data_IF_399771590417
#
_entry.id   IF_399771590417
#
_cell.length_a   1.000
_cell.length_b   1.000
_cell.length_c   1.000
_cell.angle_alpha   90.00
_cell.angle_beta   90.00
_cell.angle_gamma   90.00
#
_symmetry.space_group_name_H-M   'P 1'
#
loop_
_entity.id
_entity.type
_entity.pdbx_description
1 polymer ?
#
# COMPACT_ATOMS: atom_id res chain seq x y z
N UNK A 1 -27.32 -66.66 5.67
CA UNK A 1 -25.71 -65.59 6.41
C UNK A 1 -25.76 -64.08 6.52
N UNK A 2 -25.12 -63.50 7.15
CA UNK A 2 -26.03 -61.45 7.50
C UNK A 2 -24.79 -61.65 6.18
N UNK A 3 -25.30 -60.40 5.44
CA UNK A 3 -24.16 -59.57 4.55
C UNK A 3 -23.49 -58.58 5.34
N UNK A 4 -22.05 -58.16 4.93
CA UNK A 4 -21.22 -57.54 5.65
C UNK A 4 -21.27 -55.94 5.05
N UNK A 5 -21.37 -56.36 3.68
CA UNK A 5 -21.51 -55.12 3.01
C UNK A 5 -22.46 -54.11 3.13
N UNK A 6 -23.59 -54.38 3.38
CA UNK A 6 -24.71 -53.20 3.61
C UNK A 6 -24.81 -52.54 4.50
N UNK A 7 -23.65 -53.04 5.83
CA UNK A 7 -23.63 -51.97 7.08
C UNK A 7 -22.66 -50.78 5.96
N UNK A 8 -21.57 -51.10 5.51
CA UNK A 8 -20.47 -50.32 5.05
C UNK A 8 -21.28 -49.39 4.78
N UNK A 9 -22.13 -49.86 3.79
CA UNK A 9 -23.09 -48.27 2.86
C UNK A 9 -23.73 -47.46 4.18
N UNK A 10 -24.08 -48.35 4.95
CA UNK A 10 -24.93 -47.34 5.74
C UNK A 10 -24.46 -46.41 6.83
N UNK A 11 -22.81 -47.05 7.43
CA UNK A 11 -22.31 -45.69 7.76
C UNK A 11 -21.73 -45.01 6.79
N UNK A 12 -21.40 -45.08 5.43
CA UNK A 12 -21.16 -44.09 4.72
C UNK A 12 -22.19 -42.78 4.29
N UNK A 13 -23.44 -43.58 4.00
CA UNK A 13 -24.43 -42.84 4.10
C UNK A 13 -24.60 -41.98 5.13
N UNK A 14 -24.51 -42.39 6.36
CA UNK A 14 -24.95 -42.21 7.46
C UNK A 14 -23.36 -41.01 8.18
N UNK A 15 -22.49 -40.78 7.24
CA UNK A 15 -21.59 -39.90 7.33
C UNK A 15 -21.73 -39.27 6.59
N UNK A 16 -22.12 -38.91 5.31
CA UNK A 16 -22.96 -38.23 4.15
C UNK A 16 -23.71 -37.37 4.46
N UNK A 17 -25.21 -37.93 5.63
CA UNK A 17 -25.96 -37.05 5.77
C UNK A 17 -25.32 -36.10 7.17
N UNK A 18 -24.75 -36.86 8.04
CA UNK A 18 -24.22 -36.22 9.16
C UNK A 18 -23.27 -35.17 8.46
N UNK A 19 -22.69 -35.12 7.25
CA UNK A 19 -21.62 -33.96 6.89
C UNK A 19 -22.51 -33.08 5.66
N UNK A 20 -24.03 -33.00 5.66
CA UNK A 20 -24.82 -32.72 5.29
C UNK A 20 -25.47 -31.58 5.90
N UNK A 21 -25.82 -32.10 7.35
CA UNK A 21 -26.24 -31.60 8.07
C UNK A 21 -25.25 -30.54 9.12
N UNK A 22 -23.98 -31.14 9.17
CA UNK A 22 -23.01 -30.25 10.22
C UNK A 22 -22.90 -28.99 8.90
N UNK A 23 -22.65 -28.80 7.79
CA UNK A 23 -22.66 -27.63 6.58
C UNK A 23 -24.00 -26.63 6.69
N UNK A 24 -25.00 -27.56 7.34
CA UNK A 24 -26.02 -26.47 7.50
C UNK A 24 -27.00 -25.87 8.91
N UNK A 25 -25.91 -26.41 9.93
CA UNK A 25 -25.95 -25.72 10.81
C UNK A 25 -25.78 -24.31 11.47
N UNK A 26 -26.61 -23.61 11.69
CA UNK A 26 -26.47 -22.19 11.43
C UNK A 26 -25.09 -21.59 12.71
N UNK A 27 -24.81 -22.39 13.77
CA UNK A 27 -24.03 -22.16 14.63
C UNK A 27 -22.69 -22.76 13.88
N UNK A 28 -22.66 -23.35 12.83
CA UNK A 28 -21.36 -23.61 11.76
C UNK A 28 -20.89 -22.71 10.90
N UNK A 29 -22.01 -21.99 10.13
CA UNK A 29 -21.70 -20.63 9.69
C UNK A 29 -21.65 -19.96 10.28
N UNK A 30 -21.87 -20.16 11.25
CA UNK A 30 -22.17 -18.11 12.05
C UNK A 30 -20.31 -18.28 12.25
N UNK A 31 -19.46 -19.31 12.70
CA UNK A 31 -18.42 -19.60 13.40
C UNK A 31 -17.37 -19.60 12.09
N UNK A 32 -17.80 -20.03 10.85
CA UNK A 32 -17.31 -19.78 9.64
C UNK A 32 -17.02 -18.16 9.09
N UNK A 33 -18.37 -17.21 9.17
CA UNK A 33 -18.23 -16.55 9.05
C UNK A 33 -17.70 -15.22 10.16
N UNK A 34 -17.35 -15.46 11.47
CA UNK A 34 -16.37 -15.25 12.32
C UNK A 34 -14.94 -15.31 12.02
N UNK A 35 -14.79 -16.20 11.53
CA UNK A 35 -13.21 -16.46 11.12
C UNK A 35 -12.58 -15.66 9.93
N UNK A 36 -13.81 -16.16 8.68
CA UNK A 36 -13.55 -14.97 7.37
C UNK A 36 -13.60 -13.34 7.97
N UNK A 37 -14.17 -13.20 8.56
CA UNK A 37 -14.03 -11.39 9.06
C UNK A 37 -12.72 -11.16 10.17
N UNK A 38 -12.67 -11.79 10.74
CA UNK A 38 -11.26 -11.94 11.72
C UNK A 38 -10.30 -12.07 10.60
N UNK A 39 -9.76 -13.21 9.82
CA UNK A 39 -9.03 -13.44 8.90
C UNK A 39 -9.02 -11.91 7.51
N UNK A 40 -10.03 -11.43 7.37
CA UNK A 40 -9.84 -10.33 6.13
C UNK A 40 -9.16 -9.15 7.19
N UNK A 41 -9.73 -9.01 8.51
CA UNK A 41 -9.19 -7.87 8.93
C UNK A 41 -7.85 -7.95 9.42
N UNK A 42 -7.19 -9.42 9.61
CA UNK A 42 -5.56 -9.41 10.21
C UNK A 42 -4.81 -9.30 8.55
N UNK A 43 -5.31 -9.45 7.66
CA UNK A 43 -5.02 -9.36 6.32
C UNK A 43 -4.43 -8.05 5.59
N UNK A 44 -5.74 -6.87 5.81
CA UNK A 44 -5.99 -5.54 5.85
C UNK A 44 -4.53 -5.27 7.11
N UNK A 45 -4.49 -5.33 8.17
CA UNK A 45 -4.07 -4.84 9.08
C UNK A 45 -2.15 -5.25 8.55
N UNK A 46 -1.93 -6.55 8.28
CA UNK A 46 -0.97 -6.73 7.77
C UNK A 46 -0.04 -6.34 6.60
N UNK A 47 -1.29 -5.85 5.77
CA UNK A 47 -1.14 -4.89 4.46
C UNK A 47 -0.79 -3.71 4.80
N UNK A 48 -1.48 -3.13 5.83
CA UNK A 48 -1.10 -1.69 6.49
C UNK A 48 0.47 -1.81 7.10
N UNK A 49 0.62 -2.56 7.83
CA UNK A 49 1.78 -2.52 8.25
C UNK A 49 3.08 -2.77 7.57
N UNK A 50 3.08 -3.65 6.49
CA UNK A 50 3.90 -3.28 5.58
C UNK A 50 4.27 -1.98 4.67
N UNK A 51 2.71 -1.38 4.20
CA UNK A 51 3.10 -0.26 3.74
C UNK A 51 3.77 0.73 4.90
N UNK A 52 3.29 1.22 6.12
CA UNK A 52 3.04 2.15 7.06
C UNK A 52 5.13 1.33 7.18
N UNK A 53 5.93 0.39 7.57
CA UNK A 53 6.77 0.36 7.60
C UNK A 53 7.78 0.36 6.39
N UNK A 54 7.43 0.29 4.83
CA UNK A 54 7.89 1.07 4.04
C UNK A 54 8.09 2.89 3.98
N UNK A 55 7.33 3.68 4.61
CA UNK A 55 7.52 4.80 4.71
C UNK A 55 8.26 4.82 5.74
N UNK A 56 7.97 4.27 7.06
CA UNK A 56 9.37 4.39 7.86
C UNK A 56 10.78 4.08 7.59
N UNK A 57 11.09 3.30 6.96
CA UNK A 57 12.19 2.78 6.49
C UNK A 57 12.97 3.50 5.76
N UNK A 58 11.95 4.49 4.51
CA UNK A 58 12.82 6.09 3.58
C UNK A 58 12.61 6.72 4.76
N UNK A 59 11.92 7.31 5.87
CA UNK A 59 11.89 8.09 6.86
C UNK A 59 13.89 8.15 7.50
N UNK A 60 13.99 6.96 8.14
CA UNK A 60 14.99 6.56 8.32
C UNK A 60 16.44 6.75 7.13
N UNK A 61 16.56 6.47 6.27
CA UNK A 61 17.27 6.34 4.87
C UNK A 61 16.84 8.02 4.69
N UNK A 62 16.22 8.52 4.62
CA UNK A 62 16.38 10.50 4.25
C UNK A 62 17.06 10.89 5.67
N UNK A 63 16.71 10.36 6.85
CA UNK A 63 17.74 11.37 8.48
C UNK A 63 18.68 10.68 7.83
N UNK A 64 19.47 10.10 7.77
CA UNK A 64 20.90 9.31 7.39
C UNK A 64 21.46 10.32 6.12
N UNK A 65 21.15 10.22 5.24
CA UNK A 65 21.21 10.53 3.89
C UNK A 65 21.69 12.68 4.44
N UNK A 66 20.65 13.12 5.45
CA UNK A 66 20.55 14.68 5.95
C UNK A 66 22.30 14.75 6.50
N UNK A 67 22.13 13.67 7.49
CA UNK A 67 23.20 13.79 8.58
C UNK A 67 24.45 13.42 7.78
N UNK A 68 24.64 12.91 6.77
CA UNK A 68 25.58 12.71 5.65
C UNK A 68 26.42 13.72 4.62
N UNK A 69 25.02 14.35 3.73
CA UNK A 69 25.32 15.58 3.88
C UNK A 69 25.53 17.17 4.46
N UNK A 70 25.32 17.17 6.01
CA UNK A 70 25.64 17.65 6.33
C UNK A 70 27.80 17.74 6.90
N UNK A 71 27.54 16.34 7.10
CA UNK A 71 28.87 16.16 7.56
C UNK A 71 29.80 16.10 5.78
N UNK A 72 29.38 16.08 5.14
CA UNK A 72 30.17 16.52 3.66
C UNK A 72 30.49 17.92 3.33
N UNK A 73 29.21 18.55 3.58
CA UNK A 73 29.40 20.18 3.44
C UNK A 73 30.19 20.65 4.58
N UNK A 74 30.22 20.14 5.65
CA UNK A 74 31.61 20.62 6.57
C UNK A 74 32.90 20.03 6.44
N UNK A 75 32.87 18.78 6.10
CA UNK A 75 34.34 18.57 5.61
C UNK A 75 34.46 19.35 4.04
N UNK A 76 34.49 19.68 3.46
CA UNK A 76 34.54 20.58 2.06
C UNK A 76 34.66 22.51 2.47
N UNK A 77 33.81 22.77 3.53
CA UNK A 77 34.24 23.63 4.05
C UNK A 77 35.44 23.72 4.28
N UNK A 78 35.13 22.76 6.06
CA UNK A 78 36.61 22.79 6.06
C UNK A 78 38.24 22.93 5.47
N UNK A 79 38.22 21.89 4.89
CA UNK A 79 39.33 21.86 3.34
C UNK A 79 39.51 23.23 2.24
N UNK A 80 38.30 23.58 2.26
CA UNK A 80 38.48 24.43 1.48
C UNK A 80 39.37 26.13 2.30
N UNK A 81 38.63 26.39 3.52
CA UNK A 81 39.56 26.74 4.17
C UNK A 81 40.84 26.90 4.73
N UNK A 82 41.43 25.35 5.01
CA UNK A 82 42.60 25.21 5.12
C UNK A 82 43.48 25.76 3.76
N UNK A 83 42.58 25.44 2.83
CA UNK A 83 43.53 25.90 1.75
C UNK A 83 43.46 26.88 1.18
N UNK A 84 43.07 28.08 1.43
CA UNK A 84 42.76 29.22 1.73
C UNK A 84 44.19 29.54 2.70
N UNK A 85 44.04 28.91 4.07
CA UNK A 85 45.49 29.42 4.68
C UNK A 85 46.52 28.84 4.14
N UNK A 86 46.87 27.81 4.30
CA UNK A 86 47.97 27.20 2.48
C UNK A 86 48.29 28.63 1.74
N UNK A 87 47.30 28.97 1.00
CA UNK A 87 47.88 29.62 0.02
C UNK A 87 48.47 30.88 0.12
N UNK A 88 47.72 31.95 1.48
CA UNK A 88 47.90 32.61 1.90
C UNK A 88 49.45 32.66 2.66
N UNK A 89 50.07 31.47 3.38
CA UNK A 89 50.92 31.17 3.88
C UNK A 89 52.33 31.00 2.90
N UNK A 90 51.89 30.76 1.35
CA UNK A 90 52.78 30.71 0.44
C UNK A 90 53.14 29.34 -0.14
N UNK A 91 52.42 28.41 0.80
CA UNK A 91 52.54 27.05 0.25
C UNK A 91 51.38 26.46 -1.06
N UNK A 92 52.10 26.80 -2.24
CA UNK A 92 51.00 25.98 -2.84
C UNK A 92 50.81 25.06 -3.17
N UNK A 93 51.62 24.12 -3.12
CA UNK A 93 51.80 22.68 -3.37
C UNK A 93 50.20 22.11 -1.97
N UNK A 94 50.48 22.67 -0.99
CA UNK A 94 49.86 22.28 -0.01
C UNK A 94 48.18 22.99 -0.18
N UNK A 95 48.38 23.95 -0.76
CA UNK A 95 46.80 24.29 -0.77
C UNK A 95 46.15 23.95 -1.70
N UNK A 96 46.98 23.59 -3.40
CA UNK A 96 46.28 22.14 -4.19
C UNK A 96 46.01 21.07 -3.77
N UNK A 97 47.03 20.24 -3.10
CA UNK A 97 46.31 19.07 -1.98
C UNK A 97 45.18 19.14 -1.35
N UNK A 98 44.57 20.25 -0.54
CA UNK A 98 43.68 20.30 -0.09
C UNK A 98 42.00 21.13 -0.85
N UNK A 99 42.79 21.60 -1.95
CA UNK A 99 41.13 22.23 -2.71
C UNK A 99 41.13 20.71 -3.50
N UNK A 100 41.98 19.84 -3.87
CA UNK A 100 41.65 18.35 -4.38
C UNK A 100 40.58 17.80 -3.74
N UNK A 101 41.09 17.94 -2.20
CA UNK A 101 40.56 16.83 -1.33
C UNK A 101 38.95 17.44 -1.58
N UNK A 102 38.33 19.23 -1.28
CA UNK A 102 37.41 19.50 -1.27
C UNK A 102 36.74 18.96 -2.77
N UNK A 103 36.90 19.15 -3.49
CA UNK A 103 36.70 18.40 -5.02
C UNK A 103 35.86 16.86 -4.75
N UNK A 104 36.71 16.11 -3.84
CA UNK A 104 36.37 14.91 -3.68
C UNK A 104 35.12 15.40 -2.96
N UNK A 105 35.11 15.75 -1.50
CA UNK A 105 34.18 15.91 -0.78
C UNK A 105 32.94 16.22 -1.24
N UNK A 106 32.91 17.40 -2.32
CA UNK A 106 31.57 18.18 -2.97
C UNK A 106 31.38 17.05 -4.07
N UNK A 107 32.03 16.28 -4.87
CA UNK A 107 31.48 15.04 -5.68
C UNK A 107 30.81 14.33 -5.20
N UNK A 108 30.91 13.84 -3.74
CA UNK A 108 30.39 12.85 -2.70
C UNK A 108 29.01 13.29 -2.33
N UNK A 109 29.39 14.60 -1.94
CA UNK A 109 27.68 15.65 -1.81
C UNK A 109 26.85 15.55 -2.48
N UNK A 110 27.27 16.09 -3.69
CA UNK A 110 26.25 15.66 -5.29
C UNK A 110 25.55 14.70 -5.09
N UNK A 111 26.37 13.18 -4.82
CA UNK A 111 25.68 11.68 -5.18
C UNK A 111 24.86 11.71 -3.82
N UNK A 112 24.94 12.09 -2.66
CA UNK A 112 24.13 12.45 -1.54
C UNK A 112 22.95 12.87 -1.39
N UNK A 113 22.92 14.38 -2.14
CA UNK A 113 22.26 15.06 -2.33
C UNK A 113 21.24 14.74 -3.52
N UNK A 114 21.31 14.20 -4.81
CA UNK A 114 20.85 13.35 -5.27
C UNK A 114 20.01 12.30 -4.91
N UNK A 115 20.62 11.02 -3.93
CA UNK A 115 20.23 10.01 -3.24
C UNK A 115 18.85 10.69 -2.48
N UNK A 116 19.03 12.04 -1.91
CA UNK A 116 18.54 12.58 -1.12
C UNK A 116 16.95 12.82 -1.16
N UNK A 117 17.32 13.48 -2.44
CA UNK A 117 16.27 14.11 -3.30
C UNK A 117 15.23 13.08 -4.08
N UNK A 118 15.84 11.99 -4.51
CA UNK A 118 14.91 10.37 -4.77
C UNK A 118 13.91 9.99 -3.60
N UNK A 119 14.83 9.84 -2.30
CA UNK A 119 14.66 9.56 -1.16
C UNK A 119 13.33 10.37 -0.73
N UNK A 120 13.05 11.54 -0.95
CA UNK A 120 12.37 12.33 -0.67
C UNK A 120 10.75 12.10 -1.23
N UNK A 121 11.05 11.92 -2.58
CA UNK A 121 10.06 11.48 -3.88
C UNK A 121 9.66 10.35 -3.33
N UNK A 122 9.86 9.33 -3.24
CA UNK A 122 9.61 8.25 -2.31
C UNK A 122 8.49 7.97 -1.38
N UNK A 123 9.77 8.80 0.21
CA UNK A 123 9.06 8.72 1.16
C UNK A 123 7.38 9.72 0.90
N UNK A 124 7.20 11.08 -0.18
CA UNK A 124 6.03 11.43 -0.32
C UNK A 124 5.13 10.67 -0.78
N UNK A 125 4.75 9.69 -1.63
CA UNK A 125 4.25 9.02 -2.02
C UNK A 125 3.92 7.71 -1.15
N UNK A 126 5.26 7.66 -0.53
CA UNK A 126 4.64 6.42 0.77
C UNK A 126 3.94 7.03 1.82
N UNK A 127 3.74 8.05 2.21
CA UNK A 127 3.24 8.87 3.34
C UNK A 127 1.28 8.89 2.93
N UNK A 128 1.61 9.10 2.00
CA UNK A 128 0.20 9.12 1.06
C UNK A 128 -0.16 7.36 1.29
N UNK A 129 0.35 6.99 0.76
CA UNK A 129 -0.06 5.27 0.76
C UNK A 129 -0.55 4.44 2.28
N UNK A 130 0.61 5.14 3.11
CA UNK A 130 0.30 4.92 4.37
C UNK A 130 -0.71 5.45 5.11
N UNK A 131 -1.08 6.64 4.79
CA UNK A 131 -2.59 7.07 5.14
C UNK A 131 -3.80 6.38 4.30
N UNK A 132 -3.89 6.32 3.30
CA UNK A 132 -4.92 5.26 2.75
C UNK A 132 -4.84 3.66 3.20
N UNK A 133 -3.81 3.17 4.07
CA UNK A 133 -3.59 1.76 4.81
C UNK A 133 -4.12 2.28 6.13
N UNK A 134 -3.94 3.27 6.22
CA UNK A 134 -4.70 3.74 7.94
C UNK A 134 -6.08 3.79 7.87
N UNK A 135 -6.35 4.58 6.92
CA UNK A 135 -7.90 4.84 6.80
C UNK A 135 -8.80 3.02 6.53
N UNK A 136 -7.64 2.53 5.54
CA UNK A 136 -8.53 1.44 5.71
C UNK A 136 -8.63 0.07 6.53
N UNK A 137 -7.70 0.36 7.31
CA UNK A 137 -7.54 -0.71 8.45
C UNK A 137 -8.21 -0.15 9.28
N UNK A 138 -8.73 0.70 9.63
CA UNK A 138 -9.33 1.47 10.43
C UNK A 138 -10.92 1.34 10.50
N UNK A 139 -10.96 1.32 8.51
CA UNK A 139 -12.87 1.33 8.03
C UNK A 139 -12.98 -0.39 8.32
N UNK A 140 -11.78 -1.25 8.62
CA UNK A 140 -12.20 -2.42 8.23
C UNK A 140 -12.08 -2.96 9.95
N UNK A 141 -11.49 -1.79 10.98
CA UNK A 141 -12.01 -2.61 12.16
C UNK A 141 -13.41 -2.05 12.46
N UNK A 142 -14.38 -0.96 11.88
CA UNK A 142 -15.31 -0.83 12.20
C UNK A 142 -16.12 -1.88 12.19
N UNK A 143 -15.84 -2.22 10.71
CA UNK A 143 -17.05 -3.61 9.71
C UNK A 143 -16.37 -4.71 10.47
N UNK A 144 -15.25 -4.70 10.97
CA UNK A 144 -15.38 -6.43 11.97
C UNK A 144 -15.87 -6.11 13.41
N UNK A 145 -16.16 -5.14 13.99
CA UNK A 145 -16.92 -4.76 15.07
C UNK A 145 -18.82 -4.90 14.63
N UNK A 146 -18.83 -4.18 13.25
CA UNK A 146 -20.60 -3.82 13.03
C UNK A 146 -20.85 -6.00 13.19
N UNK A 147 -19.58 -6.33 12.18
CA UNK A 147 -19.82 -7.85 12.19
C UNK A 147 -20.16 -8.82 13.39
N UNK A 148 -19.28 -8.77 14.44
CA UNK A 148 -19.60 -9.21 15.57
C UNK A 148 -20.76 -9.32 16.04
N UNK A 149 -21.45 -7.94 16.15
CA UNK A 149 -22.42 -7.68 16.63
C UNK A 149 -23.46 -8.45 16.07
N UNK A 150 -23.81 -8.11 14.59
CA UNK A 150 -24.35 -8.72 14.14
C UNK A 150 -24.56 -10.41 14.62
N UNK A 151 -23.46 -11.51 14.29
CA UNK A 151 -22.95 -12.48 14.41
C UNK A 151 -23.50 -12.54 16.03
N UNK A 152 -23.29 -11.57 17.07
CA UNK A 152 -23.69 -12.01 18.01
C UNK A 152 -25.71 -12.01 18.59
N UNK A 153 -26.27 -11.15 17.80
CA UNK A 153 -27.54 -11.17 17.62
C UNK A 153 -28.11 -12.62 17.02
N UNK A 154 -27.17 -13.15 15.73
CA UNK A 154 -28.11 -14.17 15.48
C UNK A 154 -27.37 -15.48 15.90
N UNK A 155 -26.10 -15.73 16.60
CA UNK A 155 -26.17 -16.64 18.17
C UNK A 155 -27.44 -16.69 18.95
N UNK A 156 -28.13 -15.80 19.24
CA UNK A 156 -28.87 -15.67 20.38
C UNK A 156 -30.34 -15.89 19.81
N UNK A 157 -30.33 -15.96 18.39
CA UNK A 157 -31.82 -16.06 17.79
C UNK A 157 -31.67 -17.09 17.00
N UNK A 158 -30.60 -17.80 17.33
CA UNK A 158 -30.22 -19.56 16.44
C UNK A 158 -30.86 -20.29 18.27
N UNK A 159 -30.08 -20.75 18.87
CA UNK A 159 -30.72 -20.33 20.27
C UNK A 159 -31.92 -20.46 21.32
N UNK A 160 -32.63 -19.02 20.70
CA UNK A 160 -33.60 -19.08 20.84
C UNK A 160 -34.95 -20.33 20.17
N UNK A 161 -34.29 -20.51 18.83
CA UNK A 161 -35.13 -21.30 17.98
C UNK A 161 -34.62 -22.86 18.25
N UNK A 162 -33.61 -22.73 19.06
CA UNK A 162 -33.20 -24.71 19.33
C UNK A 162 -34.06 -24.63 20.33
N UNK A 163 -33.99 -23.67 21.28
CA UNK A 163 -35.06 -23.80 22.58
C UNK A 163 -36.30 -24.61 22.20
N UNK A 164 -36.74 -23.42 21.07
CA UNK A 164 -38.48 -23.71 20.58
C UNK A 164 -38.56 -25.26 20.26
N UNK A 165 -37.60 -25.72 19.40
CA UNK A 165 -37.16 -26.49 18.78
C UNK A 165 -37.43 -27.40 19.38
N UNK A 166 -36.48 -27.79 21.03
CA UNK A 166 -36.45 -28.90 21.51
C UNK A 166 -37.97 -28.84 22.48
N UNK A 167 -38.43 -27.90 22.94
CA UNK A 167 -39.57 -27.52 23.61
C UNK A 167 -40.73 -28.53 22.68
N UNK A 168 -40.82 -27.94 21.26
CA UNK A 168 -41.58 -28.79 20.50
C UNK A 168 -41.89 -30.16 20.44
N UNK A 169 -40.63 -30.83 20.38
CA UNK A 169 -39.75 -31.74 20.19
C UNK A 169 -40.42 -32.74 21.19
N UNK A 170 -39.80 -32.16 22.34
CA UNK A 170 -40.60 -32.86 23.86
C UNK A 170 -42.09 -32.51 23.63
N UNK A 171 -42.66 -31.74 23.57
CA UNK A 171 -44.64 -31.88 23.38
C UNK A 171 -44.53 -32.89 22.55
N UNK A 172 -44.08 -33.39 21.12
CA UNK A 172 -44.28 -34.00 20.11
C UNK A 172 -44.00 -35.58 20.63
N UNK A 173 -43.37 -35.51 21.46
CA UNK A 173 -42.59 -37.29 22.30
C UNK A 173 -44.01 -37.13 22.95
N UNK A 174 -44.42 -36.14 23.96
CA UNK A 174 -45.31 -36.54 24.93
C UNK A 174 -46.49 -36.87 24.26
N UNK A 175 -47.17 -36.46 22.96
CA UNK A 175 -48.25 -36.45 22.29
C UNK A 175 -48.31 -37.75 21.85
N UNK A 176 -47.28 -38.23 21.04
CA UNK A 176 -47.00 -39.83 21.12
C UNK A 176 -46.67 -40.96 21.79
N UNK A 177 -46.63 -40.76 23.04
CA UNK A 177 -46.98 -41.38 24.16
C UNK A 177 -48.23 -41.64 25.08
N UNK A 178 -49.21 -40.04 24.16
CA UNK A 178 -50.65 -40.52 24.86
C UNK A 178 -51.03 -40.76 23.14
N UNK A 179 -50.55 -41.10 22.21
CA UNK A 179 -51.01 -41.66 21.00
C UNK A 179 -50.85 -43.40 20.53
N UNK A 180 -50.15 -44.02 21.76
CA UNK A 180 -50.18 -45.02 21.64
C UNK A 180 -51.55 -46.14 22.13
N UNK A 181 -52.28 -45.52 20.84
CA UNK A 181 -53.86 -46.17 20.71
C UNK A 181 -53.90 -45.85 19.20
N UNK A 182 -53.31 -46.51 18.08
CA UNK A 182 -53.31 -46.46 17.03
C UNK A 182 -52.45 -46.62 15.58
N UNK A 183 -52.31 -47.44 15.08
CA UNK A 183 -51.13 -47.99 14.34
C UNK A 183 -51.20 -46.56 12.76
N UNK A 184 -49.75 -46.80 12.16
CA UNK A 184 -49.87 -45.68 11.08
C UNK A 184 -49.93 -46.19 9.73
N UNK A 185 -50.31 -45.39 9.33
CA UNK A 185 -51.66 -45.53 7.88
C UNK A 185 -50.34 -45.07 6.69
N UNK A 186 -50.82 -46.14 5.27
CA UNK A 186 -49.72 -46.25 4.29
C UNK A 186 -49.81 -44.88 3.55
N UNK A 187 -50.29 -43.74 3.84
CA UNK A 187 -50.12 -42.07 3.17
C UNK A 187 -48.94 -41.76 3.70
N UNK A 188 -48.29 -41.84 4.87
CA UNK A 188 -47.49 -41.37 5.45
C UNK A 188 -45.85 -42.03 4.95
N UNK A 189 -46.02 -43.22 3.82
CA UNK A 189 -45.01 -43.72 3.37
C UNK A 189 -44.94 -42.63 1.91
N UNK A 190 -45.86 -43.14 1.45
CA UNK A 190 -45.98 -42.07 -0.21
C UNK A 190 -45.26 -40.80 0.06
N UNK A 191 -45.46 -39.76 1.04
CA UNK A 191 -45.26 -38.47 1.00
C UNK A 191 -43.38 -38.35 1.24
N UNK A 192 -43.30 -39.42 1.92
CA UNK A 192 -41.57 -39.59 1.65
C UNK A 192 -40.93 -40.10 0.89
N UNK A 193 -41.48 -40.66 -0.08
CA UNK A 193 -40.79 -41.19 -1.59
C UNK A 193 -40.85 -40.35 -2.18
N UNK A 194 -41.74 -38.80 -2.63
CA UNK A 194 -41.70 -38.08 -3.26
C UNK A 194 -40.56 -36.75 -2.89
N UNK A 195 -40.82 -36.73 -1.50
CA UNK A 195 -39.65 -35.87 -1.43
C UNK A 195 -37.68 -36.15 -1.92
N UNK A 196 -37.83 -37.78 -1.52
CA UNK A 196 -36.49 -38.09 -2.43
C UNK A 196 -36.41 -38.08 -3.60
N UNK A 197 -37.39 -38.09 -4.52
CA UNK A 197 -37.06 -38.20 -6.43
C UNK A 197 -36.78 -36.75 -6.39
N UNK A 198 -37.14 -35.60 -6.43
CA UNK A 198 -37.65 -34.33 -5.98
C UNK A 198 -35.63 -33.98 -6.38
N UNK A 199 -35.20 -34.65 -4.81
CA UNK A 199 -33.93 -33.81 -4.12
C UNK A 199 -32.84 -35.01 -5.55
N UNK A 200 -32.70 -35.46 -6.31
CA UNK A 200 -32.17 -36.61 -6.97
C UNK A 200 -32.15 -36.14 -8.32
N UNK A 201 -33.27 -34.65 -8.93
CA UNK A 201 -32.91 -34.42 -10.13
C UNK A 201 -32.27 -33.10 -9.87
N UNK A 202 -31.99 -32.46 -9.22
CA UNK A 202 -31.77 -31.00 -9.01
C UNK A 202 -30.41 -31.06 -9.12
N UNK A 203 -29.42 -31.96 -9.02
CA UNK A 203 -27.94 -32.12 -8.82
C UNK A 203 -26.99 -32.65 -10.39
N UNK A 204 -27.79 -32.28 -11.58
CA UNK A 204 -26.65 -33.04 -12.46
C UNK A 204 -26.78 -31.51 -13.40
N UNK A 205 -26.97 -30.10 -13.04
CA UNK A 205 -26.77 -29.31 -13.88
C UNK A 205 -25.64 -28.42 -12.96
N UNK A 206 -24.61 -28.14 -13.77
CA UNK A 206 -22.93 -27.32 -12.79
C UNK A 206 -22.40 -28.01 -12.57
N UNK A 207 -21.59 -28.80 -12.97
CA UNK A 207 -19.85 -28.98 -13.24
C UNK A 207 -19.64 -29.80 -14.01
N UNK A 208 -18.99 -28.96 -15.20
CA UNK A 208 -18.09 -29.65 -16.15
C UNK A 208 -17.37 -28.46 -17.08
N UNK A 209 -16.56 -27.97 -16.57
CA UNK A 209 -15.07 -27.73 -17.62
C UNK A 209 -14.24 -26.99 -17.17
N UNK A 210 -13.01 -27.71 -16.42
CA UNK A 210 -11.61 -26.74 -16.26
C UNK A 210 -10.63 -26.96 -17.08
N UNK A 211 -10.04 -25.68 -17.42
CA UNK A 211 -8.88 -25.32 -18.09
C UNK A 211 -7.88 -26.38 -18.73
N UNK A 212 -7.32 -25.18 -19.72
CA UNK A 212 -6.20 -25.33 -20.11
C UNK A 212 -5.91 -24.69 -21.28
N UNK A 213 -5.15 -23.71 -21.75
CA UNK A 213 -4.25 -23.11 -22.49
C UNK A 213 -3.57 -22.20 -22.61
N UNK A 214 -2.27 -22.01 -22.67
CA UNK A 214 -0.78 -21.24 -23.26
C UNK A 214 -1.11 -20.50 -24.19
N UNK A 215 -0.31 -19.31 -24.23
CA UNK A 215 1.28 -18.39 -23.50
C UNK A 215 1.32 -17.51 -24.93
N UNK A 216 2.45 -17.07 -24.29
CA UNK A 216 3.39 -15.48 -25.70
C UNK A 216 2.91 -14.10 -25.35
N UNK A 217 3.43 -12.95 -25.68
CA UNK A 217 4.80 -12.74 -25.30
C UNK A 217 4.81 -11.47 -25.83
N UNK A 218 5.88 -10.97 -25.26
CA UNK A 218 7.26 -9.94 -25.94
C UNK A 218 6.17 -8.25 -25.25
N UNK A 219 7.15 -6.98 -25.76
CA UNK A 219 8.46 -7.05 -25.10
C UNK A 219 8.69 -5.45 -25.07
N UNK A 220 9.78 -5.16 -24.43
CA UNK A 220 10.90 -3.61 -24.45
C UNK A 220 10.70 -2.68 -24.24
N UNK A 221 11.98 -2.30 -23.56
CA UNK A 221 12.89 -1.40 -23.03
C UNK A 221 12.55 -0.23 -23.23
N UNK A 222 13.66 0.62 -22.18
CA UNK A 222 13.38 2.33 -22.57
C UNK A 222 13.70 3.18 -21.51
N UNK A 223 15.05 2.87 -21.00
CA UNK A 223 15.04 4.30 -20.01
C UNK A 223 16.50 4.69 -19.79
N UNK A 224 17.32 4.73 -21.06
CA UNK A 224 18.32 4.96 -20.55
C UNK A 224 18.93 6.94 -20.83
N UNK A 225 17.99 7.47 -21.54
CA UNK A 225 17.86 8.90 -22.48
C UNK A 225 17.30 9.79 -21.09
N UNK A 226 17.27 9.44 -19.71
CA UNK A 226 16.90 10.49 -18.69
C UNK A 226 18.21 11.12 -17.91
N UNK A 227 19.46 10.59 -17.95
CA UNK A 227 20.82 10.67 -17.31
C UNK A 227 21.48 12.19 -18.02
N UNK A 228 21.55 12.15 -19.20
CA UNK A 228 21.96 13.41 -19.87
C UNK A 228 21.10 14.60 -19.38
N UNK A 229 20.50 14.70 -19.32
CA UNK A 229 18.99 15.92 -19.28
C UNK A 229 19.63 16.73 -17.82
N UNK A 230 19.62 15.53 -16.84
CA UNK A 230 19.74 16.18 -15.63
C UNK A 230 21.07 17.45 -15.16
N UNK A 231 22.23 17.04 -15.77
CA UNK A 231 23.36 17.28 -15.83
C UNK A 231 23.83 18.97 -16.56
N UNK A 232 22.82 19.24 -17.36
CA UNK A 232 22.23 20.29 -17.95
C UNK A 232 21.74 21.21 -17.14
N UNK A 233 20.71 20.95 -16.12
CA UNK A 233 19.85 21.62 -15.61
C UNK A 233 20.58 22.14 -14.65
N UNK A 234 21.57 21.15 -13.75
CA UNK A 234 22.39 21.46 -12.41
C UNK A 234 23.03 22.86 -12.86
N UNK A 235 24.14 22.60 -13.96
CA UNK A 235 25.03 23.51 -14.64
C UNK A 235 24.11 24.92 -14.64
N UNK A 236 23.13 25.24 -15.37
CA UNK A 236 22.28 26.33 -15.70
C UNK A 236 21.63 27.02 -14.88
N UNK A 237 21.46 26.55 -13.06
CA UNK A 237 21.13 26.60 -12.19
C UNK A 237 22.06 27.41 -11.66
N UNK A 238 23.57 26.30 -11.42
CA UNK A 238 24.50 27.04 -10.85
C UNK A 238 24.95 28.58 -11.51
N UNK A 239 24.79 28.57 -12.83
CA UNK A 239 25.03 29.91 -13.60
C UNK A 239 24.06 30.62 -13.27
N UNK A 240 23.20 30.53 -12.99
CA UNK A 240 21.76 31.74 -12.90
C UNK A 240 22.25 32.01 -11.34
N UNK A 241 22.31 31.51 -10.48
CA UNK A 241 22.93 31.67 -9.13
C UNK A 241 24.26 32.70 -9.13
N UNK A 242 25.29 32.32 -9.97
CA UNK A 242 26.26 33.54 -10.30
C UNK A 242 25.83 34.57 -11.21
N UNK A 243 24.90 34.60 -11.62
CA UNK A 243 24.55 35.71 -12.75
C UNK A 243 23.52 37.03 -11.31
N UNK A 244 23.05 36.16 -10.54
CA UNK A 244 22.33 37.25 -9.73
C UNK A 244 23.09 37.31 -8.45
N UNK A 245 24.21 37.67 -8.24
CA UNK A 245 25.16 37.93 -7.15
C UNK A 245 25.89 39.65 -7.92
N UNK A 246 25.51 39.59 -9.06
CA UNK A 246 26.03 40.96 -9.93
C UNK A 246 24.69 41.61 -10.61
N UNK A 247 24.02 43.06 -9.82
CA UNK A 247 23.57 43.93 -10.06
C UNK A 247 24.28 45.03 -8.85
N UNK A 248 24.91 45.05 -9.38
CA UNK A 248 26.30 46.02 -8.69
C UNK A 248 27.83 46.49 -9.69
N UNK A 249 27.68 47.33 -10.71
CA UNK A 249 28.60 48.45 -11.05
C UNK A 249 28.21 48.95 -12.20
N UNK A 250 27.37 49.87 -12.64
CA UNK A 250 27.88 51.00 -13.57
C UNK A 250 26.74 52.34 -13.20
N UNK A 251 27.54 52.95 -11.93
CA UNK A 251 26.37 54.28 -11.68
C UNK A 251 27.62 54.74 -11.30
N UNK A 252 28.53 55.71 -11.70
CA UNK A 252 29.90 56.19 -11.38
C UNK A 252 30.37 57.34 -12.42
N UNK A 253 29.52 57.99 -12.58
CA UNK A 253 29.96 59.49 -12.57
C UNK A 253 31.02 60.27 -13.05
N UNK A 254 30.74 61.18 -14.46
CA UNK A 254 31.09 62.26 -14.80
C UNK A 254 30.70 63.49 -14.63
N UNK A 255 30.50 64.73 -14.03
CA UNK A 255 32.20 65.11 -13.96
C UNK A 255 31.48 66.98 -14.43
N UNK A 256 31.29 67.30 -13.37
CA UNK A 256 31.41 69.08 -13.88
C UNK A 256 32.38 69.57 -13.64
N UNK A 257 32.04 70.62 -14.92
CA UNK A 257 33.71 71.55 -14.77
C UNK A 257 33.75 72.19 -15.85
N UNK A 258 32.67 73.55 -16.78
CA UNK A 258 33.48 74.46 -17.26
C UNK A 258 34.17 74.53 -18.32
N UNK A 259 34.04 75.49 -19.40
CA UNK A 259 34.75 76.54 -20.55
C UNK A 259 34.52 75.78 -21.46
N UNK A 260 34.12 76.43 -22.87
CA UNK A 260 33.85 78.20 -23.13
C UNK A 260 33.82 78.50 -24.52
N UNK A 261 32.97 79.35 -24.98
CA UNK A 261 33.15 80.09 -26.33
C UNK A 261 33.92 79.27 -27.45
N UNK A 262 32.95 79.10 -28.85
CA UNK A 262 32.95 80.05 -29.97
C UNK A 262 32.51 79.64 -30.93
N UNK A 263 31.87 80.63 -31.96
CA UNK A 263 31.03 81.21 -33.05
C UNK A 263 31.14 80.34 -34.12
N UNK A 264 29.84 80.50 -34.35
CA UNK A 264 29.44 80.18 -36.23
C UNK A 264 27.93 79.54 -36.07
N UNK A 265 27.46 80.39 -36.18
CA UNK A 265 26.30 81.13 -37.65
C UNK A 265 26.30 79.91 -38.62
N UNK A 266 25.44 79.82 -38.94
CA UNK A 266 24.74 79.86 -40.15
C UNK A 266 23.11 79.42 -40.38
N UNK A 267 21.96 80.27 -40.78
CA UNK A 267 20.73 80.18 -41.40
C UNK A 267 20.10 78.88 -41.70
N UNK A 268 18.92 78.61 -41.92
CA UNK A 268 17.77 79.50 -42.33
C UNK A 268 16.58 78.52 -42.37
N UNK A 269 15.43 79.29 -42.33
CA UNK A 269 14.30 78.76 -43.02
C UNK A 269 13.75 77.83 -43.22
N UNK A 270 12.75 77.65 -43.13
CA UNK A 270 11.02 78.94 -42.86
C UNK A 270 9.60 77.91 -43.23
N UNK A 271 8.69 78.64 -42.60
CA UNK A 271 7.33 78.07 -42.85
C UNK A 271 6.34 76.98 -42.15
#
# INVERSE_FOLDING_TARGET
>A
MANPFSKGWKYLMQSLDTKIEENADPNVQIAQATEAAKRQHAEITKSAASIIGNRNQLEMKMNRLQQDQAKLADNARAAIQQADQAAAAGDAAKAQDLNQTAEVFASQLVTVEQELEETKQLYAGAVEAAKQAEAQQKQSEMRLQDQMQQITQLRSQVEQAKMQEATAQSMQQLDGLQADRDVPTLDSVRDKIEQRYARALGAQELVESSVHGRMDEITMAGNDMKASSRLEEIRAQMNAEKGQLNPGSAAGVAGEGQRQLDSGEDSGEAR
#
